data_IF_296777770941
#
_entry.id   IF_296777770941
#
_cell.length_a   1.000
_cell.length_b   1.000
_cell.length_c   1.000
_cell.angle_alpha   90.00
_cell.angle_beta   90.00
_cell.angle_gamma   90.00
#
_symmetry.space_group_name_H-M   'P 1'
#
loop_
_entity.id
_entity.type
_entity.pdbx_description
1 polymer ?
#
# COMPACT_ATOMS: atom_id res chain seq x y z
N UNK A 1 -6.80 -3.17 -0.47
CA UNK A 1 -6.12 -2.61 -1.24
C UNK A 1 -4.60 -3.16 -1.71
N UNK A 2 -3.41 -3.43 -2.58
CA UNK A 2 -2.89 -4.13 -3.30
C UNK A 2 -1.87 -3.51 -2.88
N UNK A 3 -0.48 -3.82 -3.20
CA UNK A 3 0.69 -2.85 -2.61
C UNK A 3 0.98 -2.33 -3.21
N UNK A 4 0.35 -2.04 -4.92
CA UNK A 4 0.08 -0.86 -5.81
C UNK A 4 -0.79 -0.16 -5.55
N UNK A 5 -1.76 0.09 -4.53
CA UNK A 5 -3.12 0.92 -4.08
C UNK A 5 -3.86 0.81 -4.95
N UNK A 6 -4.17 -0.85 -5.72
CA UNK A 6 -5.39 -0.92 -7.13
C UNK A 6 -6.09 -1.69 -5.76
N UNK A 7 -7.56 -1.83 -5.91
CA UNK A 7 -8.26 -2.23 -5.07
C UNK A 7 -8.03 -4.09 -5.09
N UNK A 8 -8.53 -4.55 -3.91
CA UNK A 8 -7.87 -6.06 -3.71
C UNK A 8 -9.48 -7.08 -4.23
N UNK A 9 -8.85 -7.80 -5.37
CA UNK A 9 -10.02 -8.69 -6.06
C UNK A 9 -11.69 -8.08 -5.69
N UNK A 10 -12.19 -8.88 -5.04
CA UNK A 10 -13.53 -8.59 -4.90
C UNK A 10 -14.36 -7.75 -3.98
N UNK A 11 -13.20 -7.00 -3.07
CA UNK A 11 -13.36 -6.29 -1.52
C UNK A 11 -14.31 -5.21 -2.34
N UNK A 12 -13.76 -4.38 -3.46
CA UNK A 12 -15.04 -3.08 -3.88
C UNK A 12 -16.57 -3.31 -3.93
N UNK A 13 -16.41 -4.50 -5.05
CA UNK A 13 -18.02 -5.01 -4.71
C UNK A 13 -18.84 -5.22 -3.91
N UNK A 14 -17.76 -6.21 -2.60
CA UNK A 14 -18.77 -6.10 -1.06
C UNK A 14 -19.11 -4.91 0.11
N UNK A 15 -17.74 -3.74 -0.41
CA UNK A 15 -17.96 -2.70 0.00
C UNK A 15 -19.35 -1.80 -0.85
N UNK A 16 -19.47 -1.94 -1.60
CA UNK A 16 -20.98 -1.64 -2.31
C UNK A 16 -22.49 -1.54 -1.64
N UNK A 17 -22.25 -3.12 -1.08
CA UNK A 17 -23.44 -3.74 -0.75
C UNK A 17 -23.43 -3.70 0.93
N UNK A 18 -22.58 -3.56 1.45
CA UNK A 18 -22.32 -3.45 2.92
C UNK A 18 -23.36 -2.48 3.37
N UNK A 19 -23.73 -2.59 4.42
CA UNK A 19 -24.79 -1.82 5.27
C UNK A 19 -23.73 -1.15 6.12
N UNK A 20 -22.22 -1.41 6.91
CA UNK A 20 -21.18 -1.17 7.37
C UNK A 20 -20.57 -1.16 6.70
N UNK A 21 -19.43 -0.46 7.10
CA UNK A 21 -18.03 -0.36 6.25
C UNK A 21 -16.76 0.17 7.14
N UNK A 22 -16.18 -0.54 8.20
CA UNK A 22 -14.60 -0.20 8.82
C UNK A 22 -13.75 -0.60 8.32
N UNK A 23 -12.66 0.52 7.78
CA UNK A 23 -11.42 0.33 7.50
C UNK A 23 -10.10 0.74 8.51
N UNK A 24 -9.87 -0.24 8.74
CA UNK A 24 -8.88 -0.29 10.12
C UNK A 24 -7.09 0.15 9.63
N UNK A 25 -6.72 0.83 10.28
CA UNK A 25 -5.48 1.84 10.24
C UNK A 25 -4.61 0.90 11.26
N UNK A 26 -3.29 0.83 10.38
CA UNK A 26 -2.00 1.02 11.51
C UNK A 26 -1.52 2.09 11.72
N UNK A 27 -0.16 1.94 12.41
CA UNK A 27 1.08 3.32 12.27
C UNK A 27 1.66 3.06 11.75
N UNK A 28 2.35 4.22 10.86
CA UNK A 28 3.36 4.44 10.06
C UNK A 28 4.92 4.04 10.70
N UNK A 29 5.70 3.71 10.23
CA UNK A 29 6.72 3.37 10.43
C UNK A 29 7.42 4.39 10.44
N UNK A 30 7.79 5.51 9.34
CA UNK A 30 8.27 6.47 9.11
C UNK A 30 8.25 7.83 10.07
N UNK A 31 6.91 8.10 10.33
CA UNK A 31 6.04 9.19 10.94
C UNK A 31 5.50 8.96 12.04
N UNK A 32 4.81 8.03 12.38
CA UNK A 32 3.85 7.66 13.37
C UNK A 32 2.78 7.98 13.14
N UNK A 33 2.02 8.72 11.75
CA UNK A 33 0.81 8.81 12.04
C UNK A 33 -0.28 7.44 11.29
N UNK A 34 -1.37 7.57 11.10
CA UNK A 34 -2.20 6.68 11.01
C UNK A 34 -1.44 6.12 9.35
N UNK A 35 -1.54 4.32 9.16
CA UNK A 35 -0.91 4.18 7.59
C UNK A 35 -2.54 3.17 7.59
N UNK A 36 -2.23 3.80 5.65
CA UNK A 36 -3.28 3.31 5.05
C UNK A 36 -2.95 2.83 3.95
N UNK A 37 -1.39 2.13 3.65
CA UNK A 37 -1.10 1.79 3.37
C UNK A 37 0.26 0.86 3.30
N UNK A 38 0.30 -0.68 2.47
CA UNK A 38 0.85 -1.44 2.90
C UNK A 38 2.42 -1.62 1.44
N UNK A 39 3.12 -0.42 1.99
CA UNK A 39 4.23 -0.62 0.57
C UNK A 39 5.48 -2.11 0.41
N UNK A 40 5.11 -2.79 -0.25
CA UNK A 40 6.19 -3.71 -0.66
C UNK A 40 7.94 -3.30 -0.68
N UNK A 41 8.98 -4.40 0.09
CA UNK A 41 9.64 -3.97 0.42
C UNK A 41 10.82 -4.84 -0.72
N UNK A 42 10.35 -5.71 -0.77
CA UNK A 42 11.12 -6.66 -1.75
C UNK A 42 10.76 -6.94 -3.58
N UNK A 43 11.85 -6.76 -4.19
CA UNK A 43 10.95 -7.14 -5.76
C UNK A 43 10.25 -7.97 -5.92
N UNK A 44 9.16 -8.26 -6.52
CA UNK A 44 8.54 -9.03 -7.35
C UNK A 44 7.65 -8.50 -7.45
N UNK A 45 6.71 -8.96 -8.93
CA UNK A 45 5.54 -8.61 -9.32
C UNK A 45 4.18 -9.13 -8.87
N UNK A 46 4.77 -10.34 -8.34
CA UNK A 46 3.27 -10.85 -8.31
C UNK A 46 2.29 -10.31 -7.20
N UNK A 47 0.52 -9.98 -7.71
CA UNK A 47 -0.10 -9.41 -6.62
C UNK A 47 -0.34 -10.45 -5.21
N UNK A 48 0.16 -11.83 -5.23
CA UNK A 48 -0.18 -12.74 -4.07
C UNK A 48 0.83 -13.05 -3.80
N UNK A 49 1.35 -12.71 -2.45
CA UNK A 49 2.96 -13.48 -2.34
C UNK A 49 2.82 -12.87 -0.32
N UNK A 50 3.49 -14.53 0.06
CA UNK A 50 3.64 -14.38 1.34
C UNK A 50 4.49 -13.74 2.25
N UNK A 51 4.41 -13.03 2.99
CA UNK A 51 5.58 -12.10 3.62
C UNK A 51 4.82 -11.52 4.91
N UNK A 52 5.95 -11.12 5.97
CA UNK A 52 5.57 -10.62 7.06
C UNK A 52 6.36 -9.05 6.99
N UNK A 53 6.85 -8.71 8.32
CA UNK A 53 7.38 -7.18 8.49
C UNK A 53 8.72 -7.42 7.18
N UNK A 54 9.30 -8.11 6.96
CA UNK A 54 10.70 -7.95 6.19
C UNK A 54 10.44 -7.68 4.68
N UNK A 55 9.47 -7.87 4.57
CA UNK A 55 8.57 -8.01 2.91
C UNK A 55 7.63 -6.52 2.60
N UNK A 56 7.04 -6.56 3.81
CA UNK A 56 5.82 -5.33 3.71
C UNK A 56 5.84 -4.17 5.04
N UNK A 57 5.94 -3.28 4.64
CA UNK A 57 5.51 -1.92 5.51
C UNK A 57 4.44 -0.99 5.50
N UNK A 58 4.03 -0.61 6.78
CA UNK A 58 2.42 0.15 7.07
C UNK A 58 3.34 1.41 6.84
N UNK A 59 2.54 2.24 5.76
CA UNK A 59 3.11 3.92 5.13
C UNK A 59 1.73 4.23 5.18
N UNK A 60 1.86 6.32 5.55
CA UNK A 60 1.17 6.68 5.77
C UNK A 60 1.36 7.13 4.11
N UNK A 61 0.01 7.92 3.07
CA UNK A 61 -0.18 8.56 1.95
C UNK A 61 1.26 9.34 1.79
N UNK A 62 1.26 9.92 2.37
CA UNK A 62 2.90 11.01 2.32
C UNK A 62 4.46 10.08 1.87
N UNK A 63 4.69 9.50 3.41
CA UNK A 63 5.87 8.18 2.85
C UNK A 63 5.31 7.72 1.99
N UNK A 64 4.43 7.11 1.42
CA UNK A 64 4.35 6.01 0.42
C UNK A 64 4.45 6.68 -0.97
N UNK A 65 4.31 8.04 -1.27
CA UNK A 65 4.28 8.13 -2.69
C UNK A 65 5.74 9.03 -2.48
N UNK A 66 6.68 9.23 -1.09
CA UNK A 66 8.05 9.33 -1.20
C UNK A 66 8.88 8.47 -1.55
N UNK A 67 8.30 7.07 -1.10
CA UNK A 67 9.21 6.32 -1.18
C UNK A 67 9.12 5.38 -2.56
N UNK A 68 7.96 5.47 -3.47
CA UNK A 68 7.55 5.60 -5.11
C UNK A 68 8.17 6.80 -5.71
N UNK A 69 8.52 7.39 -5.61
CA UNK A 69 9.59 8.49 -5.90
C UNK A 69 10.91 8.40 -5.82
N UNK A 70 11.08 7.41 -5.39
CA UNK A 70 13.01 7.03 -4.98
C UNK A 70 13.06 5.57 -5.72
N UNK A 71 12.29 5.10 -5.87
CA UNK A 71 11.83 3.42 -6.69
C UNK A 71 11.85 3.30 -8.01
N UNK A 72 11.01 4.82 -8.33
CA UNK A 72 11.05 4.78 -9.81
C UNK A 72 12.24 5.63 -10.61
N UNK A 73 13.52 5.10 -11.95
CA UNK A 73 14.04 6.26 -12.01
C UNK A 73 13.09 7.47 -12.77
N UNK A 74 14.31 8.54 -12.44
CA UNK A 74 13.29 10.04 -13.39
C UNK A 74 13.33 9.98 -14.48
N UNK A 75 12.07 9.51 -14.98
CA UNK A 75 11.84 9.88 -16.25
C UNK A 75 12.08 11.26 -16.83
N UNK A 76 13.01 11.10 -17.42
CA UNK A 76 13.36 12.61 -18.36
C UNK A 76 12.47 13.11 -19.11
N UNK A 77 11.97 13.86 -18.36
CA UNK A 77 10.66 14.83 -18.95
C UNK A 77 11.93 15.85 -19.76
N UNK A 78 12.60 15.35 -21.17
CA UNK A 78 12.21 16.02 -22.31
C UNK A 78 10.98 16.30 -22.77
#
# INVERSE_FOLDING_TARGET
MDFKRIPFGPMPALCAIADDVTKVHAICVRCGSLACYSHRIVAGEKQVMLGEMHEYQPLCRKCYLQEQLFSTPPVNKF
#
